data_IF_143885624953
#
_entry.id   IF_143885624953
#
_cell.length_a   1.000
_cell.length_b   1.000
_cell.length_c   1.000
_cell.angle_alpha   90.00
_cell.angle_beta   90.00
_cell.angle_gamma   90.00
#
_symmetry.space_group_name_H-M   'P 1'
#
loop_
_entity.id
_entity.type
_entity.pdbx_description
1 polymer ?
#
# COMPACT_ATOMS: atom_id res chain seq x y z
N UNK A 1 14.67 -7.51 5.65
CA UNK A 1 13.84 -7.87 6.30
C UNK A 1 13.53 -9.28 5.57
N UNK A 2 12.55 -10.40 6.68
CA UNK A 2 11.97 -11.49 5.51
C UNK A 2 10.91 -11.03 5.45
N UNK A 3 10.72 -11.07 3.98
CA UNK A 3 8.90 -10.72 3.41
C UNK A 3 7.94 -11.90 3.54
N UNK A 4 8.28 -13.23 3.89
CA UNK A 4 7.39 -14.15 4.35
C UNK A 4 6.38 -13.67 5.29
N UNK A 5 6.63 -12.95 6.35
CA UNK A 5 6.11 -12.68 7.49
C UNK A 5 6.16 -11.29 7.51
N UNK A 6 5.24 -10.15 7.83
CA UNK A 6 4.89 -9.31 8.71
C UNK A 6 4.64 -9.11 9.93
N UNK A 7 5.10 -8.92 11.12
CA UNK A 7 4.43 -8.35 12.33
C UNK A 7 3.28 -7.49 11.95
N UNK A 8 2.49 -7.19 13.10
CA UNK A 8 1.05 -6.45 12.74
C UNK A 8 1.93 -5.25 13.59
N UNK A 9 3.15 -4.94 14.29
CA UNK A 9 3.20 -3.52 14.50
C UNK A 9 3.95 -3.13 13.39
N UNK A 10 4.80 -3.61 12.35
CA UNK A 10 5.32 -3.29 11.22
C UNK A 10 4.30 -2.94 9.83
N UNK A 11 3.32 -3.58 9.85
CA UNK A 11 2.46 -2.90 8.61
C UNK A 11 1.49 -1.82 9.45
N UNK A 12 1.26 -1.70 10.99
CA UNK A 12 0.56 -0.60 11.17
C UNK A 12 0.90 0.39 11.32
N UNK A 13 2.29 0.43 11.75
CA UNK A 13 3.53 1.72 12.03
C UNK A 13 3.55 2.22 10.08
N UNK A 14 3.71 1.65 9.22
CA UNK A 14 3.94 2.27 7.91
C UNK A 14 2.31 2.43 7.34
N UNK A 15 1.43 2.07 8.17
CA UNK A 15 -0.08 2.70 7.38
C UNK A 15 -0.37 3.52 8.29
N UNK A 16 0.06 4.07 9.63
CA UNK A 16 -0.05 5.13 10.04
C UNK A 16 1.07 6.33 9.65
N UNK A 17 1.68 6.27 9.11
CA UNK A 17 3.23 6.61 9.00
C UNK A 17 2.63 7.36 7.71
N UNK A 18 2.36 7.02 6.74
CA UNK A 18 1.16 7.45 5.46
C UNK A 18 0.62 8.14 5.73
N UNK A 19 0.49 9.18 4.73
CA UNK A 19 -0.60 9.91 4.29
C UNK A 19 -1.00 10.37 2.90
N UNK A 20 0.57 9.98 2.19
CA UNK A 20 0.35 10.14 0.47
C UNK A 20 0.58 8.52 -0.08
N UNK A 21 -0.26 8.29 -0.82
CA UNK A 21 0.05 7.02 -1.96
C UNK A 21 0.21 7.36 -3.23
N UNK A 22 0.88 6.74 -3.97
CA UNK A 22 1.35 6.88 -5.03
C UNK A 22 0.54 5.38 -6.38
N UNK A 23 -0.21 5.18 -6.37
CA UNK A 23 -0.84 4.01 -6.90
C UNK A 23 -0.50 3.24 -8.16
N UNK A 24 0.86 2.91 -8.81
CA UNK A 24 1.05 2.67 -9.93
C UNK A 24 0.39 1.48 -10.78
N UNK A 25 -0.58 1.26 -11.55
CA UNK A 25 -1.24 0.65 -11.84
C UNK A 25 -2.82 0.64 -12.00
N UNK A 26 -3.25 2.02 -11.40
CA UNK A 26 -4.67 2.45 -11.36
C UNK A 26 -5.43 1.77 -12.35
N UNK A 27 -6.67 1.93 -12.13
CA UNK A 27 -7.65 0.96 -13.36
C UNK A 27 -9.21 1.91 -12.62
N UNK A 28 -9.82 2.57 -14.13
CA UNK A 28 -10.79 3.04 -14.21
C UNK A 28 -11.75 1.92 -14.18
N UNK A 29 -11.45 0.40 -14.33
CA UNK A 29 -12.41 -0.22 -13.83
C UNK A 29 -12.78 -0.97 -13.42
N UNK A 30 -13.87 -0.55 -12.99
CA UNK A 30 -14.48 -0.83 -11.35
C UNK A 30 -14.70 -1.88 -10.95
N UNK A 31 -14.25 -3.26 -11.61
CA UNK A 31 -13.88 -4.38 -11.42
C UNK A 31 -12.44 -5.09 -10.81
N UNK A 32 -11.83 -3.93 -10.99
CA UNK A 32 -10.18 -4.40 -10.82
C UNK A 32 -9.96 -4.35 -9.35
N UNK A 33 -8.67 -4.64 -8.43
CA UNK A 33 -8.23 -4.74 -7.21
C UNK A 33 -7.82 -3.34 -7.09
N UNK A 34 -7.46 -2.82 -7.73
CA UNK A 34 -6.83 -0.73 -7.80
C UNK A 34 -7.86 -0.38 -7.64
N UNK A 35 -9.47 -0.53 -8.43
CA UNK A 35 -10.45 0.27 -8.24
C UNK A 35 -10.78 0.40 -6.58
N UNK A 36 -11.19 -0.47 -6.01
CA UNK A 36 -11.63 -0.90 -4.64
C UNK A 36 -10.29 -0.47 -3.74
N UNK A 37 -9.27 -0.92 -3.71
CA UNK A 37 -8.25 -0.50 -3.25
C UNK A 37 -7.92 1.09 -2.83
N UNK A 38 -8.24 2.16 -3.98
CA UNK A 38 -7.84 3.77 -4.24
C UNK A 38 -9.29 3.98 -3.55
N UNK A 39 -10.36 3.61 -3.86
CA UNK A 39 -12.01 4.05 -3.10
C UNK A 39 -11.85 3.85 -1.93
N UNK A 40 -11.19 2.60 -1.47
CA UNK A 40 -11.13 2.50 0.38
C UNK A 40 -9.89 3.26 1.14
N UNK A 41 -8.87 3.13 0.40
CA UNK A 41 -8.25 4.24 1.07
C UNK A 41 -8.02 5.56 1.20
N UNK A 42 -9.29 6.71 -0.06
CA UNK A 42 -9.73 7.60 -0.25
C UNK A 42 -10.67 8.30 1.21
N UNK A 43 -11.34 6.73 1.37
CA UNK A 43 -12.06 6.96 2.23
C UNK A 43 -11.83 6.86 3.69
N UNK A 44 -10.40 6.27 4.15
CA UNK A 44 -9.85 6.10 5.41
C UNK A 44 -8.72 7.66 5.20
N UNK A 45 -8.77 8.69 4.37
CA UNK A 45 -8.16 9.84 4.82
C UNK A 45 -7.15 10.06 3.83
N UNK A 46 -6.96 8.68 3.52
CA UNK A 46 -5.07 8.86 2.44
C UNK A 46 -5.60 9.65 1.13
N UNK A 47 -4.48 10.63 0.57
CA UNK A 47 -4.46 11.21 -0.34
C UNK A 47 -3.60 10.00 -1.28
N UNK A 48 -4.56 9.80 -2.24
CA UNK A 48 -3.90 8.98 -3.79
C UNK A 48 -3.65 9.42 -4.86
N UNK A 49 -2.59 9.17 -5.27
CA UNK A 49 -2.04 9.95 -6.45
C UNK A 49 -2.40 8.55 -7.51
N UNK A 50 -3.40 8.07 -8.55
CA UNK A 50 -3.32 7.13 -9.43
C UNK A 50 -2.41 7.62 -10.87
N UNK A 51 -2.01 6.43 -10.83
CA UNK A 51 -0.29 6.72 -11.75
C UNK A 51 -0.95 5.58 -12.91
N UNK A 52 -1.54 6.08 -14.26
CA UNK A 52 -1.61 4.92 -15.40
C UNK A 52 -1.56 6.12 -16.49
N UNK A 53 -0.83 5.79 -17.84
CA UNK A 53 -0.32 6.05 -18.77
C UNK A 53 -1.82 6.01 -19.57
N UNK A 54 -2.43 5.39 -19.61
CA UNK A 54 -3.24 5.46 -21.03
C UNK A 54 -4.68 6.21 -20.04
N UNK A 55 -4.85 6.59 -19.02
CA UNK A 55 -5.24 7.59 -18.51
C UNK A 55 -4.91 8.96 -17.88
N UNK A 56 -3.66 8.96 -18.52
CA UNK A 56 -3.01 10.34 -18.02
C UNK A 56 -4.10 11.74 -18.02
N UNK A 57 -4.38 12.70 -17.54
CA UNK A 57 -4.56 13.84 -17.71
C UNK A 57 -6.31 13.66 -17.37
N UNK A 58 -6.53 12.15 -17.21
CA UNK A 58 -7.88 12.21 -16.84
C UNK A 58 -8.31 12.29 -15.27
N UNK A 59 -9.51 12.07 -14.61
CA UNK A 59 -10.10 11.92 -12.99
C UNK A 59 -10.24 10.46 -12.98
N UNK A 60 -9.66 9.97 -11.95
CA UNK A 60 -10.28 9.29 -11.19
C UNK A 60 -10.74 8.73 -9.89
N UNK A 61 -11.85 8.58 -9.18
CA UNK A 61 -12.18 8.93 -8.03
C UNK A 61 -12.12 10.71 -7.40
N UNK A 62 -12.35 11.16 -8.94
CA UNK A 62 -12.27 12.55 -8.31
C UNK A 62 -10.50 13.23 -7.98
N UNK A 63 -9.66 12.19 -8.51
CA UNK A 63 -8.44 12.74 -8.29
C UNK A 63 -7.28 12.39 -10.12
N UNK A 64 -6.72 13.42 -10.17
CA UNK A 64 -6.23 13.42 -11.65
C UNK A 64 -4.97 12.61 -11.61
N UNK A 65 -5.33 11.80 -12.45
CA UNK A 65 -3.80 10.65 -12.92
C UNK A 65 -3.09 11.29 -13.66
N UNK A 66 -1.85 10.72 -13.43
CA UNK A 66 -0.62 10.79 -13.93
C UNK A 66 -0.21 9.72 -14.70
N UNK A 67 0.27 10.24 -15.63
CA UNK A 67 1.32 9.35 -16.56
C UNK A 67 2.29 8.49 -15.99
N UNK A 68 3.12 8.98 -15.02
CA UNK A 68 4.34 8.30 -14.47
C UNK A 68 4.24 8.91 -13.09
N UNK A 69 5.45 8.04 -12.44
CA UNK A 69 5.92 8.26 -11.05
C UNK A 69 6.48 9.70 -11.15
N UNK A 70 7.45 9.94 -12.07
CA UNK A 70 7.98 11.51 -12.25
C UNK A 70 6.94 12.64 -12.07
N UNK A 71 6.16 13.04 -12.13
CA UNK A 71 4.95 13.44 -12.41
C UNK A 71 3.73 13.94 -11.36
N UNK A 72 4.33 12.89 -10.05
CA UNK A 72 3.16 13.27 -8.97
C UNK A 72 4.13 14.12 -8.27
N UNK A 73 3.18 15.13 -7.46
CA UNK A 73 3.78 15.87 -6.71
C UNK A 73 3.82 15.65 -5.59
N UNK A 74 4.87 15.98 -4.97
CA UNK A 74 5.98 15.83 -3.44
C UNK A 74 4.70 16.51 -2.54
N UNK A 75 4.54 16.08 -1.34
CA UNK A 75 5.19 14.86 -0.90
C UNK A 75 4.43 13.92 -1.06
N UNK A 76 5.11 11.95 -1.19
CA UNK A 76 4.73 10.57 -1.70
C UNK A 76 5.10 9.76 -0.45
N UNK A 77 4.10 9.46 0.42
CA UNK A 77 4.96 8.45 1.47
C UNK A 77 5.65 6.95 0.70
N UNK A 78 4.46 6.21 0.28
CA UNK A 78 4.31 5.31 -0.41
C UNK A 78 3.76 4.87 -1.55
N UNK A 79 4.49 4.16 -2.03
CA UNK A 79 4.22 3.50 -3.39
C UNK A 79 3.70 2.19 -3.61
N UNK A 80 2.64 2.21 -4.11
CA UNK A 80 1.53 0.85 -4.12
C UNK A 80 1.69 0.66 -5.41
N UNK A 81 2.25 -0.66 -5.64
CA UNK A 81 2.07 -0.91 -6.85
C UNK A 81 0.96 -2.33 -7.18
N UNK A 82 0.10 -2.06 -8.30
CA UNK A 82 -0.66 -2.80 -8.68
C UNK A 82 -0.10 -3.09 -10.29
N UNK A 83 1.14 -3.97 -10.42
CA UNK A 83 1.29 -4.15 -11.53
C UNK A 83 2.31 -5.87 -11.43
N UNK A 84 2.82 -6.27 -12.03
CA UNK A 84 3.44 -7.52 -12.20
C UNK A 84 4.97 -7.68 -11.58
N UNK A 85 5.18 -8.76 -11.17
CA UNK A 85 6.24 -8.57 -10.62
C UNK A 85 7.42 -8.38 -11.13
N UNK A 86 7.57 -8.55 -12.62
CA UNK A 86 8.65 -8.06 -13.55
C UNK A 86 8.91 -6.30 -13.13
N UNK A 87 7.61 -5.74 -13.58
CA UNK A 87 7.42 -4.45 -13.86
C UNK A 87 7.40 -3.90 -12.30
N UNK A 88 7.34 -4.49 -11.04
CA UNK A 88 7.64 -3.88 -9.60
C UNK A 88 9.19 -3.43 -9.74
N UNK A 89 9.69 -4.36 -10.55
CA UNK A 89 11.60 -4.17 -10.37
C UNK A 89 11.57 -2.63 -10.82
N UNK A 90 11.21 -2.42 -12.03
CA UNK A 90 11.29 -0.90 -12.44
C UNK A 90 10.66 0.38 -11.95
N UNK A 91 9.93 0.10 -11.61
CA UNK A 91 9.11 0.42 -10.99
C UNK A 91 10.18 1.28 -9.67
N UNK A 92 10.48 0.06 -8.77
CA UNK A 92 11.25 0.25 -7.36
C UNK A 92 12.15 1.42 -7.98
N UNK A 93 13.01 0.50 -8.92
CA UNK A 93 13.98 1.27 -9.19
C UNK A 93 14.01 2.91 -9.61
N UNK A 94 12.56 3.53 -10.16
CA UNK A 94 12.34 4.83 -10.41
C UNK A 94 12.05 5.33 -8.88
N UNK A 95 11.54 4.16 -7.88
CA UNK A 95 11.07 4.80 -6.82
C UNK A 95 12.18 5.34 -6.10
N UNK A 96 12.93 4.68 -6.25
CA UNK A 96 14.78 4.61 -5.38
C UNK A 96 15.29 5.99 -5.90
N UNK A 97 15.28 6.51 -7.43
CA UNK A 97 15.89 7.77 -7.90
C UNK A 97 15.40 8.58 -7.44
N UNK A 98 13.68 8.29 -7.47
CA UNK A 98 12.56 9.89 -7.05
C UNK A 98 12.78 10.25 -5.31
N UNK A 99 13.32 9.57 -4.47
CA UNK A 99 13.03 9.07 -2.58
C UNK A 99 13.25 10.54 -2.21
N UNK A 100 14.14 11.32 -2.66
CA UNK A 100 14.55 12.53 -1.60
C UNK A 100 13.53 13.51 -2.23
N UNK A 101 13.44 13.59 -3.53
CA UNK A 101 11.96 14.50 -4.23
C UNK A 101 10.93 14.21 -3.84
N UNK A 102 10.57 13.17 -3.02
CA UNK A 102 8.84 12.45 -3.12
C UNK A 102 9.04 12.66 -1.62
N UNK A 103 9.81 12.43 -0.84
CA UNK A 103 9.79 12.30 0.72
C UNK A 103 9.87 10.95 0.94
N UNK A 104 9.58 10.21 0.09
CA UNK A 104 9.17 8.47 0.28
C UNK A 104 10.14 7.53 1.11
N UNK A 105 9.10 6.82 1.61
CA UNK A 105 9.47 6.15 2.90
C UNK A 105 9.07 4.77 2.93
N UNK A 106 8.11 3.89 1.93
CA UNK A 106 7.79 2.60 1.66
C UNK A 106 7.58 2.18 -0.11
N UNK A 107 7.78 0.99 -0.18
CA UNK A 107 7.76 0.07 -1.04
C UNK A 107 6.16 -0.62 -0.95
N UNK A 108 5.45 -0.58 -1.22
CA UNK A 108 4.40 -1.33 -1.43
C UNK A 108 3.78 -2.36 -2.74
N UNK A 109 4.49 -4.03 -2.37
CA UNK A 109 3.66 -4.77 -3.66
C UNK A 109 2.66 -5.38 -3.53
N UNK A 110 1.32 -5.25 -4.06
CA UNK A 110 -0.03 -6.10 -4.30
C UNK A 110 0.13 -7.32 -4.03
N UNK A 111 -0.54 -8.20 -3.41
CA UNK A 111 -1.01 -9.36 -3.66
C UNK A 111 -0.59 -9.66 -4.98
N UNK A 112 0.12 -10.77 -4.56
CA UNK A 112 1.00 -11.56 -6.45
C UNK A 112 1.91 -11.18 -6.76
N UNK A 113 2.78 -9.70 -5.90
CA UNK A 113 3.29 -9.06 -6.26
C UNK A 113 4.25 -9.27 -5.59
N UNK A 114 5.62 -10.30 -6.23
CA UNK A 114 6.82 -10.29 -5.41
C UNK A 114 8.20 -9.76 -6.32
N UNK A 115 8.88 -8.98 -5.34
CA UNK A 115 10.79 -9.05 -6.23
C UNK A 115 11.67 -9.00 -5.74
N UNK A 116 12.27 -9.77 -4.98
CA UNK A 116 12.94 -9.67 -3.44
C UNK A 116 14.36 -9.06 -3.84
N UNK A 117 14.57 -9.09 -5.41
CA UNK A 117 16.09 -8.35 -5.85
C UNK A 117 15.48 -6.65 -5.20
N UNK A 118 14.18 -6.37 -6.46
CA UNK A 118 13.72 -5.11 -6.09
C UNK A 118 13.76 -4.36 -4.23
N UNK A 119 13.09 -5.51 -4.15
CA UNK A 119 13.15 -5.13 -2.07
C UNK A 119 14.47 -4.92 -1.27
N UNK A 120 15.50 -6.21 -1.77
CA UNK A 120 16.53 -6.13 -1.58
C UNK A 120 17.37 -4.26 -1.82
N UNK A 121 17.06 -3.93 -2.96
CA UNK A 121 17.59 -2.49 -3.43
C UNK A 121 16.86 -1.26 -2.80
N UNK A 122 15.56 -1.47 -2.69
CA UNK A 122 14.85 -0.43 -1.44
C UNK A 122 15.37 -0.38 -0.48
N UNK A 123 15.64 -1.40 0.24
CA UNK A 123 15.72 -1.90 1.65
C UNK A 123 16.84 -1.03 1.59
N UNK A 124 18.25 -1.32 1.59
CA UNK A 124 19.73 -0.76 0.98
C UNK A 124 19.54 0.73 1.09
N UNK A 125 18.26 1.36 -0.24
CA UNK A 125 18.15 2.62 0.10
C UNK A 125 17.70 3.72 1.58
N UNK A 126 17.09 2.76 2.48
CA UNK A 126 16.77 2.79 3.20
C UNK A 126 14.83 3.25 3.19
N UNK A 127 14.16 2.54 2.56
CA UNK A 127 12.94 2.01 2.20
C UNK A 127 12.35 1.37 3.03
N UNK A 128 11.35 1.19 3.78
CA UNK A 128 10.42 0.07 4.27
C UNK A 128 10.03 -1.09 2.89
N UNK A 129 9.78 -2.42 2.96
CA UNK A 129 9.00 -3.10 1.85
C UNK A 129 8.22 -3.73 2.56
N UNK A 130 6.91 -3.53 1.81
CA UNK A 130 6.37 -4.84 2.24
C UNK A 130 5.75 -5.29 0.56
N UNK A 131 5.76 -6.60 0.58
CA UNK A 131 5.34 -7.76 -0.36
C UNK A 131 4.02 -8.72 -0.44
N UNK A 132 3.49 -8.82 -1.59
CA UNK A 132 2.51 -10.07 -1.42
C UNK A 132 1.05 -9.69 -0.33
N UNK A 133 0.98 -8.28 -0.09
CA UNK A 133 -0.19 -7.89 0.79
C UNK A 133 -1.02 -6.44 0.32
N UNK A 134 -2.12 -6.22 0.36
CA UNK A 134 -3.37 -5.47 -0.01
C UNK A 134 -3.26 -4.23 1.00
N UNK A 135 -3.09 -3.05 0.84
CA UNK A 135 -3.12 -2.36 1.54
C UNK A 135 -4.35 -1.87 2.98
N UNK A 136 -5.22 -2.19 1.41
CA UNK A 136 -7.05 -2.10 2.29
C UNK A 136 -7.32 -3.07 2.90
N UNK A 137 -7.00 -4.43 2.68
CA UNK A 137 -7.04 -5.79 3.66
C UNK A 137 -6.27 -5.26 5.13
N UNK A 138 -5.13 -4.92 4.76
CA UNK A 138 -4.30 -5.04 6.34
C UNK A 138 -4.72 -3.99 6.95
N UNK A 139 -5.34 -2.55 6.15
CA UNK A 139 -5.81 -1.81 7.34
C UNK A 139 -6.92 -2.04 7.92
N UNK A 140 -7.43 -2.78 6.96
CA UNK A 140 -9.13 -3.21 7.73
C UNK A 140 -8.90 -4.16 8.70
N UNK A 141 -7.98 -5.09 8.54
CA UNK A 141 -7.65 -5.98 9.67
C UNK A 141 -7.17 -5.46 10.80
N UNK A 142 -6.17 -4.64 11.02
CA UNK A 142 -5.53 -3.99 11.89
C UNK A 142 -6.45 -2.74 12.47
N UNK A 143 -7.70 -2.09 11.77
CA UNK A 143 -8.63 -1.36 12.48
C UNK A 143 -9.47 -1.97 13.13
N UNK A 144 -9.87 -3.35 12.77
CA UNK A 144 -10.85 -4.21 13.44
C UNK A 144 -12.18 -3.89 12.65
N UNK A 145 -12.04 -3.76 11.33
CA UNK A 145 -13.09 -3.39 10.21
C UNK A 145 -13.54 -4.81 9.68
N UNK A 146 -12.57 -5.48 9.52
CA UNK A 146 -12.69 -6.75 9.06
C UNK A 146 -12.63 -7.41 10.60
N UNK A 147 -13.97 -7.84 10.55
CA UNK A 147 -14.08 -9.05 11.71
C UNK A 147 -13.47 -10.50 11.03
N UNK A 148 -13.04 -11.93 11.95
CA UNK A 148 -12.81 -13.25 12.17
C UNK A 148 -13.61 -13.78 11.18
N UNK A 149 -14.45 -13.45 10.36
CA UNK A 149 -14.82 -14.36 9.13
C UNK A 149 -14.45 -14.08 7.80
N UNK A 150 -13.15 -14.61 7.65
CA UNK A 150 -12.91 -14.70 6.59
C UNK A 150 -12.45 -13.63 5.56
N UNK A 151 -11.82 -13.21 5.69
CA UNK A 151 -11.26 -12.10 4.77
C UNK A 151 -9.75 -13.01 4.83
N UNK A 152 -9.54 -13.49 3.19
CA UNK A 152 -8.15 -14.15 3.26
C UNK A 152 -7.18 -13.25 3.25
N UNK A 153 -6.17 -12.83 3.65
CA UNK A 153 -5.39 -11.92 3.61
C UNK A 153 -4.15 -12.38 2.80
N UNK A 154 -4.29 -13.55 2.16
CA UNK A 154 -2.94 -14.59 2.30
C UNK A 154 -1.98 -14.97 2.78
N UNK A 155 -2.20 -14.02 4.40
CA UNK A 155 -1.43 -15.07 5.45
C UNK A 155 -2.75 -15.73 6.59
N UNK A 156 -2.29 -16.93 6.60
CA UNK A 156 -2.52 -17.79 7.52
C UNK A 156 -2.10 -16.95 8.96
N UNK A 157 -2.34 -16.11 9.49
CA UNK A 157 -1.87 -15.94 10.81
C UNK A 157 -2.55 -17.04 12.14
N UNK A 158 -1.84 -17.79 12.38
CA UNK A 158 -2.44 -18.13 13.63
C UNK A 158 -1.95 -17.64 15.06
N UNK A 159 -1.36 -16.08 14.81
CA UNK A 159 -2.13 -15.18 16.25
C UNK A 159 -3.55 -14.52 16.39
N UNK A 160 -3.71 -15.27 17.71
CA UNK A 160 -5.15 -14.43 18.21
C UNK A 160 -4.84 -13.20 17.69
N UNK A 161 -6.49 -12.29 17.21
CA UNK A 161 -6.12 -10.65 17.75
C UNK A 161 -6.14 -11.07 19.39
N UNK A 162 -5.54 -9.91 19.65
CA UNK A 162 -5.13 -9.10 20.78
C UNK A 162 -6.74 -8.82 21.64
N UNK A 163 -7.05 -9.02 22.45
CA UNK A 163 -8.54 -8.65 23.54
C UNK A 163 -8.07 -7.83 24.02
N UNK A 164 -8.27 -6.47 24.24
CA UNK A 164 -8.31 -5.66 25.45
C UNK A 164 -8.73 -6.33 26.70
N UNK A 165 -8.98 -5.67 28.04
CA UNK A 165 -9.32 -6.33 29.72
C UNK A 165 -10.44 -6.37 29.35
N UNK A 166 -11.20 -5.33 28.41
CA UNK A 166 -12.53 -6.16 28.30
C UNK A 166 -13.65 -6.57 27.58
N UNK A 167 -12.44 -7.41 26.45
CA UNK A 167 -13.23 -8.55 25.79
C UNK A 167 -12.94 -7.87 24.06
N UNK A 168 -12.76 -6.54 23.96
CA UNK A 168 -13.14 -6.23 22.67
C UNK A 168 -11.39 -5.71 22.20
N UNK A 169 -11.56 -6.34 20.20
CA UNK A 169 -10.54 -6.65 19.93
C UNK A 169 -9.65 -5.16 19.83
N UNK A 170 -8.64 -4.89 20.31
CA UNK A 170 -7.39 -4.08 20.35
C UNK A 170 -7.30 -3.58 18.55
N UNK A 171 -7.37 -2.01 18.29
CA UNK A 171 -7.25 -1.57 17.44
C UNK A 171 -5.90 -1.14 17.30
N UNK A 172 -4.86 -1.78 16.59
CA UNK A 172 -3.71 -1.49 15.75
C UNK A 172 -3.33 -0.16 15.27
N UNK A 173 -4.03 0.61 14.59
CA UNK A 173 -4.31 1.89 13.65
C UNK A 173 -5.59 2.41 14.50
N UNK A 174 -5.04 3.97 14.50
CA UNK A 174 -5.96 4.32 15.28
C UNK A 174 -6.99 5.00 13.86
N UNK A 175 -8.60 5.10 13.86
CA UNK A 175 -9.03 5.51 12.42
C UNK A 175 -8.83 6.79 12.19
N UNK A 176 -8.53 7.45 10.87
CA UNK A 176 -8.74 8.98 10.68
C UNK A 176 -9.58 9.43 10.74
N UNK A 177 -9.59 10.45 11.52
CA UNK A 177 -10.73 11.63 11.65
C UNK A 177 -11.11 12.56 10.32
#
# INVERSE_FOLDING_TARGET
LQHDRYTDDYIAGILEDTKTIAMVGASANTSRPSYFAMKYLLGKGYTVHPINPGLAGQELLGQQVYADLADVPAPVDMVDIFRNSEAAGDITEQAIALKSRLGLKTIWMQLGVRNEAAAALAESAGLNVVMNRCPKIEYGRLSGEIGWAGVNSGVISSVRPRLDPKGVQGHLIRKRS
#
